data_IF_624176311264
#
_entry.id   IF_624176311264
#
_cell.length_a   1.000
_cell.length_b   1.000
_cell.length_c   1.000
_cell.angle_alpha   90.00
_cell.angle_beta   90.00
_cell.angle_gamma   90.00
#
_symmetry.space_group_name_H-M   'P 1'
#
loop_
_entity.id
_entity.type
_entity.pdbx_description
1 polymer ?
#
# COMPACT_ATOMS: atom_id res chain seq x y z
N UNK A 1 -12.15 -4.26 58.33
CA UNK A 1 -12.35 -5.41 57.01
C UNK A 1 -12.08 -4.16 55.43
N UNK A 2 -11.16 -4.76 54.92
CA UNK A 2 -10.80 -4.17 53.86
C UNK A 2 -11.20 -4.99 52.13
N UNK A 3 -11.62 -4.00 51.87
CA UNK A 3 -12.58 -5.05 50.62
C UNK A 3 -11.56 -5.50 49.36
N UNK A 4 -11.62 -6.54 48.55
CA UNK A 4 -10.53 -7.02 47.44
C UNK A 4 -9.89 -5.90 46.43
N UNK A 5 -8.95 -5.64 46.31
CA UNK A 5 -8.25 -4.67 45.27
C UNK A 5 -8.94 -5.07 44.13
N UNK A 6 -9.70 -4.52 43.07
CA UNK A 6 -9.29 -4.76 41.80
C UNK A 6 -7.96 -4.69 40.78
N UNK A 7 -7.79 -6.07 40.36
CA UNK A 7 -6.14 -5.73 39.93
C UNK A 7 -7.17 -5.52 38.54
N UNK A 8 -6.53 -4.30 38.08
CA UNK A 8 -6.90 -3.95 36.56
C UNK A 8 -5.35 -5.04 36.01
N UNK A 9 -6.37 -5.95 35.05
CA UNK A 9 -6.14 -7.14 34.29
C UNK A 9 -5.19 -5.42 33.07
N UNK A 10 -4.30 -5.10 32.89
CA UNK A 10 -3.04 -4.88 31.87
C UNK A 10 -3.01 -6.07 30.98
N UNK A 11 -3.63 -5.94 30.13
CA UNK A 11 -3.56 -7.30 28.88
C UNK A 11 -2.38 -6.32 28.32
N UNK A 12 -0.94 -7.06 28.24
CA UNK A 12 0.01 -6.76 27.56
C UNK A 12 -0.32 -6.93 26.24
N UNK A 13 -0.61 -5.91 25.36
CA UNK A 13 -0.68 -5.64 23.89
C UNK A 13 0.33 -5.99 23.17
N UNK A 14 0.40 -7.23 22.52
CA UNK A 14 1.74 -7.87 21.70
C UNK A 14 2.44 -6.41 21.09
N UNK A 15 3.43 -6.78 20.92
CA UNK A 15 4.47 -5.64 20.25
C UNK A 15 4.05 -5.48 18.55
N UNK A 16 3.74 -6.13 17.77
CA UNK A 16 2.88 -6.01 16.40
C UNK A 16 1.54 -5.35 16.30
N UNK A 17 1.00 -4.93 17.87
CA UNK A 17 -0.48 -4.24 17.56
C UNK A 17 0.24 -2.60 18.44
N UNK A 18 0.83 -2.40 18.54
CA UNK A 18 1.20 -1.05 19.19
C UNK A 18 1.47 -0.34 17.94
N UNK A 19 0.78 0.82 17.90
CA UNK A 19 0.74 2.19 17.12
C UNK A 19 2.30 2.87 17.55
N UNK A 20 3.39 2.45 16.42
CA UNK A 20 4.38 3.28 16.74
C UNK A 20 3.97 4.83 16.11
N UNK A 21 4.58 5.98 16.63
CA UNK A 21 4.45 7.17 16.11
C UNK A 21 4.95 7.24 14.41
N UNK A 22 4.51 7.21 13.44
CA UNK A 22 4.66 7.65 12.27
C UNK A 22 6.17 8.25 11.98
N UNK A 23 7.36 7.93 11.07
CA UNK A 23 8.08 8.71 11.07
C UNK A 23 7.82 9.87 9.62
N UNK A 24 8.32 10.88 9.76
CA UNK A 24 8.31 12.04 8.76
C UNK A 24 8.60 11.49 7.15
N UNK A 25 7.85 11.58 6.10
CA UNK A 25 7.84 11.28 4.82
C UNK A 25 9.43 11.93 4.33
N UNK A 26 10.31 13.26 4.70
CA UNK A 26 11.47 13.67 4.20
C UNK A 26 12.59 13.14 5.03
N UNK A 27 11.92 12.31 6.68
CA UNK A 27 13.55 11.99 7.20
C UNK A 27 13.79 10.56 6.11
N UNK A 28 15.31 10.53 6.24
CA UNK A 28 15.76 9.70 5.84
C UNK A 28 16.35 8.47 6.91
N UNK A 29 15.87 7.62 6.18
CA UNK A 29 15.88 6.34 7.20
C UNK A 29 16.94 4.95 6.60
N UNK A 30 17.45 4.23 7.63
CA UNK A 30 18.40 3.26 6.63
C UNK A 30 17.24 2.27 6.55
N UNK A 31 17.82 1.57 5.35
CA UNK A 31 17.03 0.29 4.72
C UNK A 31 17.42 -0.74 5.70
N UNK A 32 16.71 -1.92 6.06
CA UNK A 32 16.57 -2.98 6.52
C UNK A 32 16.95 -3.89 5.70
N UNK A 33 17.20 -3.59 4.58
CA UNK A 33 17.51 -5.17 3.48
C UNK A 33 18.73 -4.97 2.85
N UNK A 34 19.50 -3.59 2.99
CA UNK A 34 20.67 -3.15 1.98
C UNK A 34 21.49 -2.24 3.16
N UNK A 35 20.85 -1.56 4.33
CA UNK A 35 21.65 -0.43 5.13
C UNK A 35 21.64 1.10 4.62
N UNK A 36 21.46 1.16 3.04
CA UNK A 36 21.33 2.09 2.43
C UNK A 36 20.55 3.30 2.96
N UNK A 37 20.97 4.37 3.25
CA UNK A 37 20.06 5.79 3.77
C UNK A 37 19.06 5.70 2.79
N UNK A 38 18.09 6.28 2.96
CA UNK A 38 16.96 6.51 1.41
C UNK A 38 15.72 7.44 2.43
N UNK A 39 15.24 8.28 1.61
CA UNK A 39 14.06 9.20 2.00
C UNK A 39 12.79 8.20 2.52
N UNK A 40 12.06 8.55 3.47
CA UNK A 40 10.96 7.31 3.82
C UNK A 40 10.28 7.45 2.52
N UNK A 41 9.31 7.98 1.88
CA UNK A 41 8.79 8.49 1.24
C UNK A 41 9.04 7.84 -0.30
N UNK A 42 10.18 7.67 -0.28
CA UNK A 42 11.00 6.86 -1.42
C UNK A 42 11.19 5.51 -1.11
N UNK A 43 11.36 5.39 0.07
CA UNK A 43 11.74 3.82 0.72
C UNK A 43 11.07 2.70 -0.27
N UNK A 44 9.71 2.75 -0.68
CA UNK A 44 8.42 1.70 -0.64
C UNK A 44 9.24 1.17 -2.19
N UNK A 45 9.58 2.41 -3.39
CA UNK A 45 10.44 2.01 -4.20
C UNK A 45 11.49 1.65 -4.39
N UNK A 46 12.46 2.28 -3.62
CA UNK A 46 13.75 1.21 -2.84
C UNK A 46 13.56 -0.08 -2.57
N UNK A 47 12.86 -0.57 -1.74
CA UNK A 47 12.56 -1.90 -1.12
C UNK A 47 11.92 -2.89 -2.22
N UNK A 48 11.13 -2.16 -2.98
CA UNK A 48 10.02 -2.69 -4.20
C UNK A 48 11.33 -3.23 -4.93
N UNK A 49 12.45 -2.46 -5.34
CA UNK A 49 13.37 -3.35 -6.53
C UNK A 49 14.16 -4.62 -5.58
N UNK A 50 14.58 -4.44 -4.26
CA UNK A 50 14.84 -5.99 -3.61
C UNK A 50 13.96 -7.33 -4.12
N UNK A 51 12.55 -6.57 -3.36
CA UNK A 51 11.53 -7.78 -4.29
C UNK A 51 11.36 -8.12 -5.25
N UNK A 52 11.32 -7.29 -6.30
CA UNK A 52 11.41 -7.81 -7.65
C UNK A 52 12.77 -8.22 -8.18
N UNK A 53 13.81 -8.01 -7.43
CA UNK A 53 14.95 -8.54 -8.09
C UNK A 53 14.99 -10.09 -7.38
N UNK A 54 14.92 -10.58 -5.99
CA UNK A 54 14.49 -11.91 -5.25
C UNK A 54 13.10 -12.44 -6.25
N UNK A 55 12.06 -12.19 -6.39
CA UNK A 55 11.31 -12.60 -6.87
C UNK A 55 11.66 -13.39 -8.31
N UNK A 56 12.60 -12.59 -9.26
CA UNK A 56 12.88 -12.66 -10.62
C UNK A 56 14.21 -13.35 -10.21
N UNK A 57 15.12 -14.19 -9.24
CA UNK A 57 16.07 -14.56 -9.12
C UNK A 57 17.29 -14.22 -9.63
N UNK A 58 16.84 -12.63 -9.53
CA UNK A 58 18.34 -11.29 -9.82
C UNK A 58 19.07 -11.19 -8.40
N UNK A 59 20.34 -11.26 -8.88
CA UNK A 59 21.82 -10.97 -7.42
C UNK A 59 21.36 -9.90 -7.29
N UNK A 60 20.88 -9.33 -5.83
CA UNK A 60 21.14 -7.81 -5.79
C UNK A 60 22.21 -7.90 -4.95
N UNK A 61 23.55 -7.35 -5.11
CA UNK A 61 24.70 -7.52 -4.44
C UNK A 61 24.70 -6.54 -3.29
N UNK A 62 23.69 -5.43 -3.22
CA UNK A 62 23.42 -4.89 -1.66
C UNK A 62 22.79 -5.46 -0.63
N UNK A 63 21.95 -6.69 -1.13
CA UNK A 63 21.57 -7.04 -0.13
C UNK A 63 21.82 -8.15 1.04
N UNK A 64 21.50 -8.30 2.24
CA UNK A 64 22.24 -8.50 3.25
C UNK A 64 21.44 -9.55 3.50
N UNK A 65 19.99 -9.50 4.48
CA UNK A 65 18.91 -10.28 4.51
C UNK A 65 18.41 -10.52 3.55
N UNK A 66 18.03 -12.11 3.37
CA UNK A 66 16.78 -12.69 1.90
C UNK A 66 15.77 -11.57 2.40
N UNK A 67 14.79 -11.36 1.27
CA UNK A 67 13.73 -11.28 1.12
C UNK A 67 12.82 -11.89 1.64
N UNK A 68 11.86 -11.59 2.84
CA UNK A 68 11.09 -12.30 3.27
C UNK A 68 9.91 -13.35 2.16
N UNK A 69 9.62 -14.51 2.78
CA UNK A 69 8.56 -14.77 2.07
C UNK A 69 7.53 -14.48 1.64
N UNK A 70 6.67 -13.66 2.52
CA UNK A 70 5.60 -12.54 2.22
C UNK A 70 6.16 -11.16 2.90
N UNK A 71 7.19 -10.18 1.73
CA UNK A 71 7.65 -8.90 2.07
C UNK A 71 6.68 -8.08 2.04
N UNK A 72 7.12 -6.81 3.29
CA UNK A 72 6.33 -6.43 3.24
C UNK A 72 6.74 -4.80 2.49
N UNK A 73 5.96 -4.46 2.03
CA UNK A 73 6.47 -3.10 0.83
C UNK A 73 6.99 -2.00 1.19
N UNK A 74 7.26 -1.73 2.53
CA UNK A 74 7.84 -0.81 3.09
C UNK A 74 9.46 -0.99 3.66
N UNK A 75 9.51 -2.14 4.16
CA UNK A 75 10.54 -2.45 4.88
C UNK A 75 11.22 -4.42 4.06
N UNK A 76 10.57 -4.91 3.60
CA UNK A 76 10.84 -5.96 2.57
C UNK A 76 10.65 -7.27 3.51
N UNK A 77 10.73 -6.83 4.91
CA UNK A 77 11.13 -8.07 6.08
C UNK A 77 9.84 -9.22 6.00
N UNK A 78 9.46 -10.20 6.04
CA UNK A 78 8.38 -11.15 6.24
C UNK A 78 7.86 -11.14 7.66
N UNK A 79 6.88 -11.11 7.80
CA UNK A 79 5.96 -11.91 8.67
C UNK A 79 5.59 -11.16 10.27
N UNK A 80 6.09 -9.91 9.77
CA UNK A 80 6.04 -9.00 10.94
C UNK A 80 5.09 -7.78 10.96
N UNK A 81 4.86 -7.42 9.32
CA UNK A 81 3.99 -6.06 9.26
C UNK A 81 2.43 -6.31 8.96
N UNK A 82 1.78 -5.91 9.09
CA UNK A 82 0.70 -5.77 8.57
C UNK A 82 -0.01 -4.57 8.21
N UNK A 83 -0.81 -4.78 7.04
CA UNK A 83 -1.06 -3.49 6.23
C UNK A 83 -2.81 -3.71 5.62
N UNK A 84 -3.29 -2.54 6.22
CA UNK A 84 -4.91 -2.65 5.73
C UNK A 84 -5.33 -1.28 4.45
N UNK A 85 -6.57 -1.89 3.81
CA UNK A 85 -6.71 -0.61 2.70
C UNK A 85 -8.19 -0.07 3.21
N UNK A 86 -8.07 0.82 4.52
CA UNK A 86 -9.56 0.77 4.62
C UNK A 86 -10.63 1.71 3.88
N UNK A 87 -11.44 1.80 4.11
CA UNK A 87 -12.61 2.61 3.51
C UNK A 87 -13.32 4.01 4.35
N UNK A 88 -12.85 5.15 3.93
CA UNK A 88 -14.15 5.92 4.92
C UNK A 88 -14.68 6.89 3.97
N UNK A 89 -16.05 6.63 4.18
CA UNK A 89 -17.24 7.62 3.80
C UNK A 89 -17.72 8.67 4.74
N UNK A 90 -17.39 10.03 4.06
CA UNK A 90 -17.94 11.02 4.48
C UNK A 90 -18.68 11.66 3.33
N UNK A 91 -20.16 11.96 4.00
CA UNK A 91 -21.27 12.52 3.04
C UNK A 91 -21.65 12.38 2.04
N UNK A 92 -20.86 12.37 0.97
CA UNK A 92 -20.64 11.98 -0.65
C UNK A 92 -19.01 11.45 -0.73
N UNK A 93 -18.47 10.75 -0.25
CA UNK A 93 -16.91 10.99 -0.87
C UNK A 93 -16.55 9.37 -0.20
N UNK A 94 -16.08 8.59 -0.86
CA UNK A 94 -15.32 7.02 -0.11
C UNK A 94 -13.89 8.14 -0.75
N UNK A 95 -13.38 7.87 0.76
CA UNK A 95 -11.35 7.83 0.58
C UNK A 95 -11.36 6.33 1.08
N UNK A 96 -10.35 5.98 0.04
CA UNK A 96 -9.11 4.61 0.30
C UNK A 96 -8.39 5.14 1.19
N UNK A 97 -7.88 5.02 2.61
CA UNK A 97 -6.75 5.24 3.49
C UNK A 97 -6.08 3.57 3.89
N UNK A 98 -4.44 3.91 3.41
CA UNK A 98 -4.09 2.96 3.86
C UNK A 98 -3.27 2.59 5.57
N UNK A 99 -3.51 1.88 6.30
CA UNK A 99 -2.78 1.80 7.69
C UNK A 99 -1.78 0.66 7.62
N UNK A 100 -0.53 0.85 8.30
CA UNK A 100 0.28 -0.09 8.29
C UNK A 100 0.47 -0.68 9.93
N UNK A 101 1.35 -1.36 10.66
CA UNK A 101 1.75 -1.61 11.70
C UNK A 101 3.65 -1.33 10.97
N UNK A 102 3.51 -0.96 10.17
CA UNK A 102 5.42 -1.12 9.94
C UNK A 102 5.75 0.42 9.83
N UNK A 103 6.92 0.43 10.61
CA UNK A 103 7.34 1.77 10.98
C UNK A 103 7.74 2.82 9.91
N UNK A 104 7.92 1.62 8.81
CA UNK A 104 8.20 2.35 7.38
C UNK A 104 6.92 2.90 6.40
N UNK A 105 6.05 2.89 7.17
CA UNK A 105 4.95 3.13 6.49
C UNK A 105 4.10 4.75 6.66
N UNK A 106 4.86 5.94 6.46
CA UNK A 106 4.64 7.36 6.58
C UNK A 106 3.28 7.79 6.03
N UNK A 107 2.37 8.49 6.94
CA UNK A 107 0.79 8.74 7.05
C UNK A 107 0.79 9.84 5.97
N UNK A 108 1.38 10.06 4.98
CA UNK A 108 0.69 11.04 3.83
C UNK A 108 0.56 10.27 2.76
N UNK A 109 0.76 9.04 2.96
CA UNK A 109 0.62 8.14 1.78
C UNK A 109 -0.95 8.43 0.72
N UNK A 110 -1.20 8.77 -0.56
CA UNK A 110 -2.02 8.99 -1.16
C UNK A 110 -2.25 7.42 -1.66
N UNK A 111 -3.25 6.99 -1.57
CA UNK A 111 -3.92 6.17 -2.43
C UNK A 111 -4.67 6.53 -4.01
N UNK A 112 -5.61 7.19 -3.64
CA UNK A 112 -6.12 8.45 -4.60
C UNK A 112 -5.28 8.50 -5.62
N UNK A 113 -4.22 8.95 -5.66
CA UNK A 113 -2.97 9.70 -6.50
C UNK A 113 -2.85 8.19 -7.73
N UNK A 114 -2.72 6.97 -7.18
CA UNK A 114 -2.40 5.81 -8.08
C UNK A 114 -3.41 5.21 -8.54
N UNK A 115 -4.58 5.55 -8.11
CA UNK A 115 -5.93 4.98 -9.20
C UNK A 115 -6.09 5.79 -10.42
N UNK A 116 -4.96 6.66 -11.18
CA UNK A 116 -4.96 7.55 -11.97
C UNK A 116 -3.56 7.36 -12.60
N UNK A 117 -3.54 6.72 -13.93
CA UNK A 117 -2.35 6.33 -14.83
C UNK A 117 -1.97 7.73 -15.20
N UNK A 118 -0.52 8.03 -15.28
CA UNK A 118 0.04 9.22 -16.37
C UNK A 118 1.25 8.59 -17.23
N UNK A 119 1.45 9.33 -17.98
CA UNK A 119 2.73 9.28 -18.69
C UNK A 119 3.97 9.07 -18.43
N UNK A 120 4.21 10.02 -16.88
CA UNK A 120 5.06 9.80 -15.96
C UNK A 120 4.93 8.40 -15.14
N UNK A 121 3.82 7.37 -15.04
CA UNK A 121 3.41 6.74 -13.75
C UNK A 121 2.43 5.92 -14.85
N UNK A 122 2.55 4.97 -15.38
CA UNK A 122 1.55 4.63 -16.39
C UNK A 122 0.65 3.17 -15.36
N UNK A 123 1.25 2.83 -14.23
CA UNK A 123 0.85 1.89 -13.70
C UNK A 123 0.20 2.45 -12.38
N UNK A 124 -1.01 2.22 -12.13
CA UNK A 124 -1.76 2.42 -11.09
C UNK A 124 -1.93 1.86 -9.96
N UNK A 125 -0.79 0.51 -9.80
CA UNK A 125 -0.63 0.26 -8.46
C UNK A 125 -2.08 -0.43 -7.58
N UNK A 126 -3.12 -0.16 -8.31
CA UNK A 126 -4.09 -0.21 -7.52
C UNK A 126 -4.91 -2.10 -7.59
N UNK A 127 -4.78 -2.62 -6.03
CA UNK A 127 -5.72 -3.85 -5.97
C UNK A 127 -6.49 -3.88 -7.19
N UNK A 128 -6.13 -5.27 -7.42
CA UNK A 128 -7.24 -5.96 -8.39
C UNK A 128 -8.37 -6.57 -7.47
N UNK A 129 -9.69 -6.32 -7.79
CA UNK A 129 -10.55 -7.09 -7.30
C UNK A 129 -10.41 -8.39 -7.18
N UNK A 130 -10.26 -9.10 -6.74
CA UNK A 130 -10.39 -10.66 -6.98
C UNK A 130 -11.70 -11.61 -7.23
N UNK A 131 -12.15 -12.23 -8.26
CA UNK A 131 -13.08 -12.49 -8.97
C UNK A 131 -13.88 -13.49 -7.99
N UNK A 132 -12.77 -14.14 -7.54
CA UNK A 132 -13.63 -15.01 -6.31
C UNK A 132 -13.51 -14.41 -5.05
N UNK A 133 -13.45 -13.89 -4.66
CA UNK A 133 -13.53 -12.96 -3.49
C UNK A 133 -15.06 -12.02 -3.47
N UNK A 134 -16.15 -12.48 -2.85
CA UNK A 134 -17.54 -11.82 -2.71
C UNK A 134 -16.84 -10.01 -2.93
N UNK A 135 -17.68 -9.66 -3.87
CA UNK A 135 -17.87 -8.07 -3.67
C UNK A 135 -18.59 -7.52 -2.74
N UNK A 136 -17.44 -6.73 -2.04
CA UNK A 136 -17.69 -5.82 -1.13
C UNK A 136 -18.51 -4.64 -1.69
N UNK A 137 -19.39 -4.81 -2.22
CA UNK A 137 -20.28 -3.33 -2.38
C UNK A 137 -19.89 -2.55 -1.38
N UNK A 138 -19.58 -0.98 -1.14
CA UNK A 138 -20.23 -0.29 -0.92
C UNK A 138 -21.36 -0.26 -0.83
N UNK A 139 -22.36 0.47 0.28
CA UNK A 139 -23.60 0.85 -0.06
C UNK A 139 -24.05 1.60 -1.03
N UNK A 140 -24.92 0.85 -1.84
CA UNK A 140 -25.60 1.81 -3.22
C UNK A 140 -26.24 2.76 -2.90
N UNK A 141 -25.08 3.56 -3.74
CA UNK A 141 -25.49 5.31 -3.54
C UNK A 141 -26.58 5.15 -4.82
N UNK A 142 -27.62 5.38 -4.35
CA UNK A 142 -29.02 4.86 -5.66
C UNK A 142 -28.17 6.56 -6.41
N UNK A 143 -28.12 5.72 -7.81
CA UNK A 143 -28.04 6.42 -8.75
C UNK A 143 -29.38 7.42 -9.18
N UNK A 144 -29.52 8.39 -9.36
CA UNK A 144 -30.60 9.19 -10.18
C UNK A 144 -30.93 8.46 -11.15
N UNK A 145 -32.14 8.34 -11.79
CA UNK A 145 -32.35 7.56 -13.12
C UNK A 145 -32.34 8.69 -14.00
N UNK A 146 -31.01 8.08 -14.85
CA UNK A 146 -31.80 8.72 -16.45
C UNK A 146 -30.41 9.67 -17.01
N UNK A 147 -29.14 8.62 -17.60
CA UNK A 147 -28.28 9.57 -18.09
C UNK A 147 -27.93 8.07 -18.94
N UNK A 148 -28.30 7.14 -20.25
CA UNK A 148 -27.95 6.49 -21.12
C UNK A 148 -26.49 6.86 -21.38
N UNK A 149 -25.48 6.24 -21.32
CA UNK A 149 -24.04 6.64 -21.65
C UNK A 149 -24.03 6.24 -23.69
N UNK A 150 -23.69 7.38 -24.20
CA UNK A 150 -23.06 6.87 -25.55
C UNK A 150 -22.17 5.66 -25.45
N UNK A 151 -22.42 5.12 -26.76
CA UNK A 151 -21.69 3.59 -26.99
C UNK A 151 -20.05 3.97 -27.68
N UNK A 152 -19.36 3.02 -26.84
CA UNK A 152 -18.44 3.56 -27.09
C UNK A 152 -17.86 3.41 -28.51
N UNK A 153 -17.88 3.62 -29.45
CA UNK A 153 -17.34 3.52 -31.10
C UNK A 153 -15.78 3.47 -30.93
N UNK A 154 -14.95 1.95 -31.47
CA UNK A 154 -13.61 1.31 -31.48
C UNK A 154 -12.59 2.24 -32.61
N UNK A 155 -12.18 2.80 -32.10
CA UNK A 155 -10.90 3.90 -32.36
C UNK A 155 -9.97 2.42 -32.68
N UNK A 156 -9.81 2.08 -34.00
CA UNK A 156 -8.42 1.18 -34.51
C UNK A 156 -7.29 2.69 -34.82
N UNK A 157 -6.13 2.64 -34.08
CA UNK A 157 -5.19 3.40 -34.32
C UNK A 157 -3.88 2.47 -35.34
N UNK A 158 -4.12 3.11 -36.45
CA UNK A 158 -2.91 2.92 -37.18
C UNK A 158 -1.47 3.66 -36.83
N UNK A 159 -0.54 2.92 -36.72
CA UNK A 159 1.06 3.15 -36.26
C UNK A 159 1.48 3.73 -37.68
N UNK A 160 2.58 4.92 -37.76
CA UNK A 160 2.63 5.22 -38.57
C UNK A 160 4.48 4.53 -38.50
N UNK A 161 4.90 4.30 -39.48
CA UNK A 161 5.82 3.41 -39.82
C UNK A 161 7.31 4.57 -39.57
N UNK A 162 8.62 3.76 -39.34
CA UNK A 162 9.73 3.97 -38.43
C UNK A 162 10.40 4.59 -39.72
N UNK A 163 10.89 5.53 -40.14
CA UNK A 163 12.17 6.02 -40.51
C UNK A 163 12.68 7.49 -40.13
N UNK A 164 14.14 7.62 -39.28
CA UNK A 164 15.41 7.22 -39.41
C UNK A 164 16.10 7.01 -38.43
#
# INVERSE_FOLDING_TARGET
MIGPGNKSLCVEIPLHVRLTPKLDAAESIECKLCHASVKLNTMRNHVGRHILYSLRGKHDSKLMPDVGAEPCGWCGLGGQCHTQLTHSTKKNSTTAQITSTCPYHYAKMKYKSAQVSSEASPCTNVPLQCPLCPCQRPPLVTQPPGTAAPDPTPVFSTAPSREE
#
